data_IF_312435778487
#
_entry.id   IF_312435778487
#
_cell.length_a   1.000
_cell.length_b   1.000
_cell.length_c   1.000
_cell.angle_alpha   90.00
_cell.angle_beta   90.00
_cell.angle_gamma   90.00
#
_symmetry.space_group_name_H-M   'P 1'
#
loop_
_entity.id
_entity.type
_entity.pdbx_description
1 polymer ?
#
# COMPACT_ATOMS: atom_id res chain seq x y z
N UNK A 1 8.69 -24.49 -13.06
CA UNK A 1 9.48 -24.02 -11.37
C UNK A 1 10.50 -23.01 -11.75
N UNK A 2 10.59 -22.39 -11.26
CA UNK A 2 11.49 -21.32 -11.17
C UNK A 2 13.16 -22.11 -10.30
N UNK A 3 14.11 -22.12 -10.41
CA UNK A 3 15.13 -22.59 -10.17
C UNK A 3 15.56 -21.74 -8.98
N UNK A 4 16.40 -22.51 -7.86
CA UNK A 4 16.60 -21.52 -6.56
C UNK A 4 17.77 -20.64 -7.50
N UNK A 5 18.49 -20.74 -8.51
CA UNK A 5 19.19 -20.34 -9.00
C UNK A 5 18.44 -18.44 -9.61
N UNK A 6 17.52 -19.04 -9.65
CA UNK A 6 16.76 -17.74 -10.77
C UNK A 6 16.07 -16.97 -9.73
N UNK A 7 15.73 -17.69 -8.40
CA UNK A 7 15.49 -17.07 -7.29
C UNK A 7 16.24 -15.63 -6.59
N UNK A 8 17.55 -16.65 -6.50
CA UNK A 8 19.02 -15.57 -5.94
C UNK A 8 19.10 -14.73 -7.15
N UNK A 9 19.14 -14.99 -8.41
CA UNK A 9 19.68 -13.71 -9.64
C UNK A 9 18.79 -12.37 -9.44
N UNK A 10 17.05 -13.04 -9.39
CA UNK A 10 16.08 -11.84 -9.33
C UNK A 10 16.10 -11.07 -7.98
N UNK A 11 16.59 -11.87 -6.93
CA UNK A 11 16.43 -11.69 -5.25
C UNK A 11 17.78 -10.29 -5.35
N UNK A 12 19.11 -10.53 -6.27
CA UNK A 12 20.40 -9.88 -6.25
C UNK A 12 19.82 -8.43 -7.27
N UNK A 13 19.52 -8.63 -8.05
CA UNK A 13 18.38 -7.47 -8.95
C UNK A 13 17.93 -6.61 -8.58
N UNK A 14 16.84 -6.90 -7.44
CA UNK A 14 15.86 -6.12 -6.67
C UNK A 14 16.33 -5.12 -5.95
N UNK A 15 17.38 -5.30 -5.39
CA UNK A 15 18.69 -4.72 -4.70
C UNK A 15 19.58 -4.21 -5.28
N UNK A 16 19.60 -4.69 -6.14
CA UNK A 16 21.08 -4.01 -7.32
C UNK A 16 20.74 -4.22 -8.28
N UNK A 17 19.61 -3.39 -8.81
CA UNK A 17 19.28 -3.20 -9.88
C UNK A 17 20.08 -2.56 -11.14
N UNK A 18 20.43 -3.17 -12.40
CA UNK A 18 20.81 -2.30 -13.29
C UNK A 18 20.63 -0.91 -13.60
N UNK A 19 21.30 0.17 -13.90
CA UNK A 19 21.68 1.62 -13.70
C UNK A 19 20.81 1.93 -15.00
N UNK A 20 20.13 2.74 -15.27
CA UNK A 20 19.77 3.17 -16.20
C UNK A 20 19.84 4.16 -16.51
N UNK A 21 20.56 4.43 -17.69
CA UNK A 21 20.61 5.77 -18.42
C UNK A 21 19.35 6.66 -17.90
N UNK A 22 20.11 8.09 -17.40
CA UNK A 22 19.23 9.34 -17.29
C UNK A 22 18.87 10.05 -18.49
N UNK A 23 17.61 10.50 -18.66
CA UNK A 23 17.29 11.21 -20.00
C UNK A 23 17.84 12.55 -19.77
N UNK A 24 17.98 13.66 -20.88
CA UNK A 24 17.91 14.78 -20.24
C UNK A 24 17.10 15.61 -20.19
N UNK A 25 15.62 15.07 -19.73
CA UNK A 25 14.84 15.88 -19.30
C UNK A 25 14.46 15.04 -17.69
N UNK A 26 15.01 14.19 -17.12
CA UNK A 26 14.43 13.34 -15.94
C UNK A 26 14.19 14.65 -14.60
N UNK A 27 13.74 14.22 -14.26
CA UNK A 27 12.76 14.74 -12.85
C UNK A 27 14.13 14.53 -11.66
N UNK A 28 14.20 15.32 -11.00
CA UNK A 28 15.41 15.62 -10.31
C UNK A 28 14.13 15.47 -8.48
N UNK A 29 14.88 14.82 -7.65
CA UNK A 29 14.17 14.81 -6.53
C UNK A 29 14.91 14.89 -5.48
N UNK A 30 14.35 15.74 -4.71
CA UNK A 30 14.78 15.96 -3.56
C UNK A 30 14.00 14.54 -2.45
N UNK A 31 15.22 14.37 -1.31
CA UNK A 31 14.08 13.70 -0.24
C UNK A 31 14.14 14.29 1.38
N UNK A 32 13.22 14.56 1.56
CA UNK A 32 12.60 15.13 2.61
C UNK A 32 13.08 14.36 4.10
N UNK A 33 14.20 13.85 4.93
CA UNK A 33 14.51 13.01 5.53
C UNK A 33 15.21 11.56 5.69
N UNK A 34 16.22 11.47 6.24
CA UNK A 34 17.36 10.38 5.96
C UNK A 34 16.54 9.23 6.43
N UNK A 35 15.38 8.48 5.66
CA UNK A 35 14.39 7.60 6.54
C UNK A 35 15.06 6.27 6.05
N UNK A 36 15.20 5.37 6.72
CA UNK A 36 15.64 4.08 6.86
C UNK A 36 14.76 3.34 5.46
N UNK A 37 13.66 3.80 5.17
CA UNK A 37 12.74 3.56 4.02
C UNK A 37 13.43 3.84 2.49
N UNK A 38 13.75 5.08 2.81
CA UNK A 38 14.02 5.79 1.42
C UNK A 38 14.74 4.87 0.07
N UNK A 39 16.00 4.48 0.95
CA UNK A 39 16.69 3.09 -0.05
C UNK A 39 16.01 2.20 -0.70
N UNK A 40 14.69 1.83 0.02
CA UNK A 40 14.17 0.10 -0.43
C UNK A 40 13.16 1.12 -1.45
N UNK A 41 12.47 2.08 -0.91
CA UNK A 41 11.03 2.67 -1.65
C UNK A 41 11.37 3.52 -2.76
N UNK A 42 12.46 4.73 -2.81
CA UNK A 42 12.75 5.25 -3.66
C UNK A 42 14.07 5.31 -4.45
N UNK A 43 15.39 5.27 -3.68
CA UNK A 43 16.58 5.61 -4.16
C UNK A 43 16.81 4.38 -5.21
N UNK A 44 16.77 3.11 -4.52
CA UNK A 44 17.41 1.58 -5.45
C UNK A 44 16.31 1.83 -6.86
N UNK A 45 14.80 1.73 -6.19
CA UNK A 45 13.87 2.48 -8.17
C UNK A 45 14.24 2.92 -8.79
N UNK A 46 14.95 4.24 -8.19
CA UNK A 46 15.03 5.49 -8.94
C UNK A 46 16.56 5.20 -10.01
N UNK A 47 17.83 4.46 -9.36
CA UNK A 47 18.34 4.06 -10.06
C UNK A 47 18.01 2.90 -11.84
N UNK A 48 17.24 2.28 -11.35
CA UNK A 48 16.17 1.39 -12.66
C UNK A 48 15.39 2.85 -13.53
N UNK A 49 15.39 3.34 -13.23
CA UNK A 49 14.06 4.48 -13.57
C UNK A 49 14.87 5.77 -14.70
N UNK A 50 14.88 5.53 -15.86
CA UNK A 50 15.76 6.79 -16.67
C UNK A 50 15.25 8.11 -16.68
N UNK A 51 13.57 8.08 -16.05
CA UNK A 51 13.75 9.97 -16.18
C UNK A 51 13.28 9.95 -14.49
N UNK A 52 14.02 9.92 -13.50
CA UNK A 52 14.25 9.60 -12.15
C UNK A 52 15.76 10.23 -11.61
N UNK A 53 16.28 11.00 -11.44
CA UNK A 53 17.63 11.66 -10.72
C UNK A 53 17.15 11.72 -9.09
N UNK A 54 18.11 11.07 -8.00
CA UNK A 54 18.16 11.90 -6.87
C UNK A 54 19.02 12.52 -6.74
N UNK A 55 18.42 13.84 -6.40
CA UNK A 55 19.43 15.29 -6.34
C UNK A 55 19.62 15.56 -5.25
N UNK A 56 18.90 15.72 -4.55
CA UNK A 56 19.24 15.97 -2.69
C UNK A 56 18.51 15.15 -1.42
N UNK A 57 19.20 15.55 -0.38
CA UNK A 57 18.56 14.84 0.20
C UNK A 57 18.63 16.17 1.58
N UNK A 58 17.97 16.30 2.70
CA UNK A 58 18.14 16.74 4.07
C UNK A 58 17.39 16.12 5.00
N UNK A 59 17.77 16.35 6.14
CA UNK A 59 17.43 15.52 6.98
C UNK A 59 17.20 16.99 8.53
N UNK A 60 16.80 16.49 9.94
CA UNK A 60 16.94 17.49 11.06
C UNK A 60 17.99 17.33 11.78
N UNK A 61 18.93 16.46 11.72
CA UNK A 61 20.69 16.00 11.78
C UNK A 61 21.04 15.88 10.71
N UNK A 62 22.12 16.94 10.57
CA UNK A 62 22.97 17.40 9.44
C UNK A 62 23.57 16.45 8.99
N UNK A 63 24.46 16.04 10.24
CA UNK A 63 25.94 14.67 10.15
C UNK A 63 24.96 13.36 9.47
N UNK A 64 23.48 13.14 9.89
CA UNK A 64 23.06 12.53 9.24
C UNK A 64 22.64 12.34 7.57
N UNK A 65 21.91 13.52 7.48
CA UNK A 65 21.87 13.72 6.57
C UNK A 65 23.38 13.57 5.18
N UNK A 66 24.13 13.81 5.82
CA UNK A 66 25.71 13.52 4.85
C UNK A 66 26.09 12.37 4.98
N UNK A 67 26.21 11.87 6.34
CA UNK A 67 26.28 10.07 5.91
C UNK A 67 25.20 9.36 5.00
N UNK A 68 23.92 9.66 5.25
CA UNK A 68 22.96 9.39 4.42
C UNK A 68 23.33 9.72 2.72
N UNK A 69 23.67 10.93 2.33
CA UNK A 69 23.56 11.16 1.09
C UNK A 69 25.49 10.57 0.52
N UNK A 70 26.45 10.33 1.47
CA UNK A 70 27.91 9.28 1.30
C UNK A 70 27.14 8.37 0.77
N UNK A 71 26.24 7.62 1.65
CA UNK A 71 26.07 5.96 1.94
C UNK A 71 25.39 5.54 0.28
N UNK A 72 24.45 6.58 0.06
CA UNK A 72 23.67 6.26 -1.49
C UNK A 72 23.81 7.10 -2.51
N UNK A 73 25.14 7.80 -2.63
CA UNK A 73 25.28 8.78 -4.04
C UNK A 73 24.49 10.05 -3.70
N UNK A 74 23.66 10.13 -3.20
CA UNK A 74 23.21 11.70 -3.30
C UNK A 74 24.61 12.51 -3.31
N UNK A 75 23.80 13.40 -4.42
CA UNK A 75 25.21 14.31 -4.74
C UNK A 75 24.89 16.25 -3.68
N UNK A 76 24.07 15.92 -3.44
CA UNK A 76 23.76 17.12 -2.77
C UNK A 76 23.05 16.91 -1.20
N UNK A 77 23.32 17.57 -0.01
CA UNK A 77 22.86 17.77 1.38
C UNK A 77 22.23 19.01 1.32
N UNK A 78 21.11 19.25 1.65
CA UNK A 78 20.34 20.29 1.60
C UNK A 78 20.72 20.56 3.81
N UNK A 79 20.20 22.00 3.80
CA UNK A 79 20.36 22.26 5.45
C UNK A 79 19.32 22.38 5.94
N UNK A 80 18.00 22.50 5.21
CA UNK A 80 16.65 21.83 5.97
C UNK A 80 16.33 21.85 4.57
N UNK A 81 14.52 20.87 5.16
CA UNK A 81 13.71 20.56 4.09
C UNK A 81 13.00 21.97 3.30
N UNK A 82 13.03 23.12 3.83
CA UNK A 82 12.82 24.03 3.29
C UNK A 82 13.58 24.40 1.96
N UNK A 83 14.79 24.50 1.83
CA UNK A 83 15.97 24.59 0.80
C UNK A 83 15.63 23.74 -0.01
N UNK A 84 14.96 22.42 0.11
CA UNK A 84 14.87 21.77 -1.33
C UNK A 84 13.65 21.84 -1.82
N UNK A 85 12.81 22.46 -0.82
CA UNK A 85 11.46 23.23 -1.87
C UNK A 85 11.42 24.41 -2.20
N UNK A 86 12.62 25.35 -1.85
CA UNK A 86 13.27 26.66 -2.60
C UNK A 86 13.69 26.26 -3.90
N UNK A 87 14.68 25.29 -3.93
CA UNK A 87 15.63 25.01 -4.76
C UNK A 87 14.52 25.06 -6.43
N UNK A 88 14.68 25.90 -7.42
CA UNK A 88 14.30 25.42 -8.58
C UNK A 88 14.90 24.42 -9.67
N UNK A 89 15.73 24.07 -9.00
CA UNK A 89 16.03 22.62 -9.80
C UNK A 89 15.63 21.67 -9.15
N UNK A 90 15.00 21.39 -8.31
CA UNK A 90 14.29 20.40 -7.69
C UNK A 90 12.60 20.59 -8.63
N UNK A 91 12.38 19.02 -9.18
CA UNK A 91 11.09 19.28 -9.40
C UNK A 91 10.28 18.42 -8.58
N UNK A 92 10.73 17.46 -7.89
CA UNK A 92 9.86 16.64 -6.66
C UNK A 92 10.07 16.79 -5.76
N UNK A 93 9.30 15.90 -4.83
CA UNK A 93 9.70 15.25 -3.69
C UNK A 93 9.69 14.29 -3.13
N UNK A 94 10.46 13.33 -2.61
CA UNK A 94 9.82 12.10 -1.86
C UNK A 94 9.65 11.95 -0.07
N UNK A 95 8.84 12.48 0.51
CA UNK A 95 8.22 12.81 2.07
C UNK A 95 8.37 11.24 2.62
N UNK A 96 9.15 10.44 3.21
CA UNK A 96 9.42 9.48 4.18
C UNK A 96 9.37 9.45 5.60
N UNK A 97 9.05 10.69 5.95
CA UNK A 97 8.65 11.57 7.29
C UNK A 97 7.91 10.64 8.49
N UNK A 98 7.96 10.88 10.11
CA UNK A 98 6.90 10.67 10.23
C UNK A 98 5.63 10.99 9.75
N UNK A 99 4.49 10.46 10.17
CA UNK A 99 3.34 10.21 9.95
C UNK A 99 2.54 11.73 9.97
N UNK A 100 2.52 12.23 11.38
CA UNK A 100 2.58 13.76 11.76
C UNK A 100 2.90 14.47 11.10
N UNK A 101 4.17 14.89 10.16
CA UNK A 101 4.50 15.79 9.47
C UNK A 101 4.47 15.52 7.74
N UNK A 102 3.53 14.91 7.76
CA UNK A 102 3.44 14.18 6.25
C UNK A 102 2.54 15.44 5.59
N UNK A 103 1.07 16.22 6.12
CA UNK A 103 0.50 17.34 5.78
C UNK A 103 1.16 18.80 5.38
N UNK A 104 2.19 18.77 6.38
CA UNK A 104 2.90 20.11 6.58
C UNK A 104 3.42 19.93 5.28
N UNK A 105 4.35 18.96 5.21
CA UNK A 105 6.09 19.18 4.53
C UNK A 105 5.14 18.69 2.62
N UNK A 106 3.93 18.20 2.84
CA UNK A 106 3.13 18.16 1.63
C UNK A 106 2.41 18.99 0.87
N UNK A 107 2.15 20.12 1.89
CA UNK A 107 1.28 21.31 1.32
C UNK A 107 2.25 22.27 1.09
N UNK A 108 3.51 22.68 2.03
CA UNK A 108 4.51 23.39 1.48
C UNK A 108 4.88 23.17 0.37
N UNK A 109 5.56 21.84 -0.06
CA UNK A 109 5.90 21.06 -1.14
C UNK A 109 4.79 21.62 -2.63
N UNK A 110 3.52 22.01 -2.14
CA UNK A 110 2.37 22.02 -3.60
C UNK A 110 2.60 23.33 -3.52
N UNK A 111 2.59 24.20 -2.66
CA UNK A 111 2.62 25.57 -2.71
C UNK A 111 4.08 26.19 -3.32
N UNK A 112 4.93 25.58 -3.63
CA UNK A 112 6.06 25.29 -4.08
C UNK A 112 5.95 24.96 -5.63
N UNK A 113 5.31 24.49 -6.08
CA UNK A 113 5.02 24.06 -7.45
C UNK A 113 5.76 22.16 -7.31
N UNK A 114 6.27 21.74 -6.21
CA UNK A 114 6.75 20.34 -6.36
C UNK A 114 5.89 19.19 -6.42
N UNK A 115 5.99 18.50 -7.35
CA UNK A 115 5.17 16.95 -7.48
C UNK A 115 5.56 16.59 -6.36
N UNK A 116 4.86 15.51 -5.40
CA UNK A 116 4.91 14.58 -4.46
C UNK A 116 4.78 13.32 -4.25
N UNK A 117 5.86 12.62 -3.82
CA UNK A 117 5.81 11.32 -4.00
C UNK A 117 5.63 11.13 -2.34
N UNK A 118 4.36 10.75 -1.28
CA UNK A 118 4.31 10.83 -0.29
C UNK A 118 4.23 9.58 0.45
N UNK A 119 5.07 9.19 1.93
CA UNK A 119 4.76 8.26 2.04
C UNK A 119 2.95 7.64 3.13
N UNK A 120 2.53 6.75 2.92
CA UNK A 120 1.90 6.05 3.90
C UNK A 120 1.78 5.69 5.31
N UNK A 121 1.01 6.07 5.94
CA UNK A 121 -0.55 6.93 5.68
C UNK A 121 0.08 8.53 5.42
N UNK A 122 -1.01 8.93 3.93
CA UNK A 122 -0.28 10.26 4.09
C UNK A 122 -0.71 11.12 4.84
N UNK A 123 -1.60 11.21 5.45
CA UNK A 123 -2.01 12.58 7.09
C UNK A 123 -2.05 11.45 8.09
N UNK A 124 -2.27 12.56 9.33
CA UNK A 124 -2.46 11.82 10.39
C UNK A 124 -3.95 11.24 11.07
N UNK A 125 -4.68 11.87 9.67
CA UNK A 125 -6.64 11.83 9.92
C UNK A 125 -6.99 12.37 8.66
N UNK A 126 -8.27 11.71 8.52
CA UNK A 126 -9.33 12.36 7.74
C UNK A 126 -8.97 14.04 7.16
N UNK A 127 -9.29 14.52 8.43
CA UNK A 127 -9.30 16.05 8.19
C UNK A 127 -8.35 16.57 7.67
N UNK A 128 -7.03 16.18 8.09
CA UNK A 128 -5.82 16.63 7.31
C UNK A 128 -5.69 15.72 5.50
N UNK A 129 -6.32 14.82 5.27
CA UNK A 129 -6.58 14.18 4.07
C UNK A 129 -7.37 15.12 3.39
N UNK A 130 -8.61 15.91 3.62
CA UNK A 130 -9.72 16.47 3.24
C UNK A 130 -8.95 17.51 2.58
N UNK A 131 -8.25 18.30 3.52
CA UNK A 131 -7.32 19.79 3.10
C UNK A 131 -6.45 19.51 2.63
N UNK A 132 -5.41 18.21 2.05
CA UNK A 132 -4.77 18.41 1.76
C UNK A 132 -4.80 17.95 0.44
N UNK A 133 -5.74 16.65 0.09
CA UNK A 133 -5.64 16.40 -1.22
C UNK A 133 -7.12 17.16 -2.36
N UNK A 134 -7.60 17.57 -1.70
CA UNK A 134 -8.68 18.50 -1.93
C UNK A 134 -8.45 19.81 -2.21
N UNK A 135 -7.27 20.55 -2.00
CA UNK A 135 -6.78 21.86 -1.53
C UNK A 135 -6.85 22.60 -3.07
N UNK A 136 -7.31 23.68 -3.64
CA UNK A 136 -7.32 24.46 -4.13
C UNK A 136 -5.79 24.99 -5.20
N UNK A 137 -5.14 24.19 -5.19
CA UNK A 137 -3.38 24.09 -6.01
C UNK A 137 -3.65 22.94 -6.38
N UNK A 138 -3.98 21.93 -6.01
CA UNK A 138 -4.46 21.22 -6.84
C UNK A 138 -5.33 20.76 -8.25
N UNK A 139 -6.19 21.77 -7.97
CA UNK A 139 -7.12 21.85 -9.12
C UNK A 139 -6.24 23.30 -10.08
N UNK A 140 -5.47 23.74 -10.24
CA UNK A 140 -4.84 25.04 -11.07
C UNK A 140 -4.17 24.15 -12.14
N UNK A 141 -4.54 24.81 -13.41
CA UNK A 141 -3.29 24.22 -14.70
C UNK A 141 -2.10 24.08 -14.11
N UNK A 142 -2.02 22.46 -14.74
CA UNK A 142 -0.20 22.34 -14.11
C UNK A 142 -0.09 22.19 -12.54
N UNK A 143 -1.01 22.06 -12.14
CA UNK A 143 -0.86 21.58 -10.60
C UNK A 143 -0.24 20.57 -10.56
N UNK A 144 0.96 20.70 -9.40
CA UNK A 144 1.47 19.56 -8.82
C UNK A 144 0.81 18.37 -8.60
N UNK A 145 1.32 16.73 -8.87
CA UNK A 145 0.99 15.92 -8.76
C UNK A 145 1.38 15.34 -7.13
N UNK A 146 0.44 15.16 -6.64
CA UNK A 146 0.60 14.51 -5.37
C UNK A 146 0.02 12.91 -5.22
N UNK A 147 0.93 12.08 -4.97
CA UNK A 147 0.57 10.31 -4.51
C UNK A 147 0.70 10.01 -3.26
N UNK A 148 -0.64 9.39 -2.63
CA UNK A 148 0.37 8.79 -1.16
C UNK A 148 0.67 6.95 -1.80
N UNK A 149 1.82 6.76 -1.15
CA UNK A 149 2.68 5.85 -2.24
C UNK A 149 1.85 3.81 -1.46
N UNK A 150 1.04 3.88 -1.65
CA UNK A 150 0.72 2.32 -1.16
C UNK A 150 1.62 1.43 -2.19
N UNK A 151 2.22 1.47 -2.38
CA UNK A 151 3.33 0.80 -3.66
C UNK A 151 2.33 -1.06 -3.71
N UNK A 152 2.23 -2.10 -2.99
CA UNK A 152 1.50 -3.44 -3.08
C UNK A 152 0.17 -2.94 -4.06
N UNK A 153 -0.38 -2.01 -4.10
CA UNK A 153 -1.29 -1.90 -5.37
C UNK A 153 -0.47 -2.03 -6.55
N UNK A 154 0.35 -1.03 -6.90
CA UNK A 154 1.16 -0.97 -8.20
C UNK A 154 1.31 -2.44 -8.65
N UNK A 155 1.68 -3.55 -8.07
CA UNK A 155 2.17 -4.88 -8.46
C UNK A 155 1.58 -5.16 -9.34
N UNK A 156 2.17 -6.23 -10.32
CA UNK A 156 1.41 -7.26 -10.90
C UNK A 156 0.04 -8.27 -10.13
N UNK A 157 0.96 -8.64 -9.03
CA UNK A 157 0.37 -9.84 -8.86
C UNK A 157 -0.95 -9.56 -7.54
N UNK A 158 -0.92 -8.00 -7.29
CA UNK A 158 -2.04 -7.57 -6.57
C UNK A 158 -3.71 -7.24 -7.88
N UNK A 159 -3.02 -6.97 -9.20
CA UNK A 159 -3.69 -7.00 -10.56
C UNK A 159 -4.49 -8.48 -10.89
N UNK A 160 -3.42 -9.08 -10.69
CA UNK A 160 -3.97 -10.83 -11.04
C UNK A 160 -4.79 -11.08 -10.10
N UNK A 161 -4.55 -10.78 -8.94
CA UNK A 161 -5.08 -11.02 -7.58
C UNK A 161 -7.09 -10.22 -7.94
N UNK A 162 -6.83 -9.27 -7.98
CA UNK A 162 -7.75 -8.62 -7.66
C UNK A 162 -9.30 -9.37 -9.08
N UNK A 163 -8.24 -9.34 -10.35
CA UNK A 163 -8.92 -9.96 -11.46
C UNK A 163 -9.99 -11.41 -10.92
N UNK A 164 -9.49 -11.97 -10.40
CA UNK A 164 -9.76 -13.06 -9.68
C UNK A 164 -11.18 -13.31 -9.30
N UNK A 165 -11.46 -11.95 -7.90
CA UNK A 165 -12.43 -11.38 -7.21
C UNK A 165 -13.34 -10.97 -8.19
N UNK A 166 -14.45 -12.12 -7.73
CA UNK A 166 -15.59 -12.07 -8.17
C UNK A 166 -16.91 -10.53 -7.02
N UNK A 167 -16.80 -9.69 -7.53
CA UNK A 167 -17.31 -8.92 -6.74
C UNK A 167 -18.80 -8.49 -6.63
N UNK A 168 -19.57 -9.32 -7.22
CA UNK A 168 -20.82 -9.34 -7.19
C UNK A 168 -21.42 -10.57 -6.18
N UNK A 169 -20.53 -11.43 -5.77
CA UNK A 169 -20.78 -12.38 -5.31
C UNK A 169 -19.75 -12.74 -3.36
N UNK A 170 -19.06 -11.72 -3.30
CA UNK A 170 -17.89 -11.24 -2.32
C UNK A 170 -19.03 -11.90 -1.54
N UNK A 171 -18.38 -12.06 -0.19
CA UNK A 171 -18.95 -12.30 0.93
C UNK A 171 -18.01 -11.94 2.20
N UNK A 172 -16.84 -11.86 2.19
CA UNK A 172 -15.69 -11.89 3.35
C UNK A 172 -14.41 -11.72 2.85
N UNK A 173 -13.65 -10.56 3.26
CA UNK A 173 -12.60 -10.24 3.07
C UNK A 173 -11.83 -10.31 4.26
N UNK A 174 -10.56 -11.01 4.57
CA UNK A 174 -9.86 -11.10 6.06
C UNK A 174 -8.21 -10.60 5.41
N UNK A 175 -7.34 -9.66 5.92
CA UNK A 175 -6.35 -9.44 5.92
C UNK A 175 -5.42 -9.18 7.12
N UNK A 176 -4.65 -9.73 6.95
CA UNK A 176 -3.51 -9.88 8.63
C UNK A 176 -2.07 -9.52 8.31
N UNK A 177 -1.51 -8.98 8.97
CA UNK A 177 0.21 -8.96 8.97
C UNK A 177 0.26 -8.66 10.61
N UNK A 178 1.57 -9.61 11.15
CA UNK A 178 1.99 -9.73 12.34
C UNK A 178 3.72 -9.60 12.42
N UNK A 179 4.19 -8.53 12.97
CA UNK A 179 5.49 -8.24 13.10
C UNK A 179 5.89 -9.00 14.24
N UNK A 180 6.98 -9.76 14.61
CA UNK A 180 7.65 -9.66 16.13
C UNK A 180 8.07 -8.56 16.35
N UNK A 181 7.75 -8.20 17.94
CA UNK A 181 8.25 -7.41 18.54
C UNK A 181 10.05 -6.80 18.27
N UNK A 182 10.64 -8.13 18.11
CA UNK A 182 12.27 -7.66 18.14
C UNK A 182 12.99 -6.89 17.04
N UNK A 183 11.97 -6.74 15.84
CA UNK A 183 12.14 -5.79 14.77
C UNK A 183 12.32 -4.31 14.90
N UNK A 184 11.55 -3.99 15.93
CA UNK A 184 11.38 -2.50 16.30
C UNK A 184 12.01 -2.39 17.83
N UNK A 185 12.20 -0.92 18.17
CA UNK A 185 12.99 -0.51 19.13
C UNK A 185 11.45 -0.51 20.40
N UNK A 186 12.02 -0.36 21.32
CA UNK A 186 10.77 0.19 22.22
C UNK A 186 10.27 1.78 22.33
N UNK A 187 11.58 2.73 21.91
CA UNK A 187 11.13 4.17 21.79
C UNK A 187 11.03 4.62 20.16
N UNK A 188 10.40 3.49 19.35
CA UNK A 188 10.13 3.66 18.08
C UNK A 188 9.64 4.71 17.60
N UNK A 189 9.58 6.05 16.63
CA UNK A 189 9.09 6.28 16.53
C UNK A 189 7.18 6.30 16.43
N UNK A 190 7.28 5.22 15.48
CA UNK A 190 5.63 4.13 15.59
C UNK A 190 5.03 3.99 16.55
N UNK A 191 5.40 4.74 17.84
CA UNK A 191 4.48 4.62 18.83
C UNK A 191 4.49 5.29 19.74
N UNK A 192 5.07 7.08 19.08
CA UNK A 192 4.83 7.96 19.60
C UNK A 192 3.37 8.89 18.92
N UNK A 193 2.46 9.25 20.37
CA UNK A 193 1.14 9.52 19.52
C UNK A 193 1.26 11.24 19.09
N UNK A 194 1.98 12.02 19.47
CA UNK A 194 1.99 12.83 18.39
C UNK A 194 3.03 13.05 17.49
N UNK A 195 3.35 12.28 16.87
CA UNK A 195 4.02 12.02 15.28
C UNK A 195 3.36 10.84 14.57
N UNK A 196 1.75 11.22 14.96
CA UNK A 196 0.61 10.06 14.66
C UNK A 196 1.47 8.71 14.42
N UNK A 197 1.59 8.13 15.63
CA UNK A 197 2.17 6.21 16.05
C UNK A 197 1.03 5.74 16.17
N UNK A 198 1.05 4.63 15.71
CA UNK A 198 -0.12 3.32 16.43
C UNK A 198 0.44 2.35 15.34
N UNK A 199 -0.33 1.20 15.32
CA UNK A 199 -0.17 -0.05 14.54
C UNK A 199 -1.21 -0.08 13.46
N UNK A 200 -2.79 0.55 14.11
CA UNK A 200 -3.43 0.95 13.01
C UNK A 200 -3.20 2.13 11.55
N UNK A 201 -2.12 2.98 12.24
CA UNK A 201 -1.33 4.11 11.44
C UNK A 201 -0.59 3.44 10.48
N UNK A 202 0.39 2.26 10.70
CA UNK A 202 1.88 1.99 10.47
C UNK A 202 1.49 0.42 9.19
N UNK A 203 0.71 -0.13 10.36
CA UNK A 203 0.80 -1.62 9.39
C UNK A 203 -0.70 -1.75 9.38
N UNK A 204 -1.72 -1.42 10.13
CA UNK A 204 -3.25 -1.75 10.22
C UNK A 204 -3.48 -0.96 8.90
N UNK A 205 -3.34 0.18 8.23
CA UNK A 205 -3.53 0.60 7.12
C UNK A 205 -3.34 0.00 5.96
N UNK A 206 -2.49 -0.78 5.74
CA UNK A 206 -2.35 -1.75 4.79
C UNK A 206 -3.52 -2.74 4.46
N UNK A 207 -4.10 -3.38 6.23
CA UNK A 207 -5.13 -3.75 5.57
C UNK A 207 -6.61 -3.17 5.11
N UNK A 208 -6.25 -2.25 5.76
CA UNK A 208 -7.36 -1.26 6.01
C UNK A 208 -7.72 -1.08 4.53
N UNK A 209 -6.73 -0.83 3.57
CA UNK A 209 -6.81 -0.56 2.76
C UNK A 209 -6.88 -1.80 1.41
N UNK A 210 -6.53 -2.96 1.77
CA UNK A 210 -6.53 -4.35 1.03
C UNK A 210 -8.09 -4.56 1.12
N UNK A 211 -8.94 -4.12 2.28
CA UNK A 211 -10.38 -4.04 2.43
C UNK A 211 -10.67 -3.76 1.37
N UNK A 212 -10.58 -2.14 1.11
CA UNK A 212 -11.09 -1.66 0.37
C UNK A 212 -11.32 -2.01 -1.29
N UNK A 213 -9.52 -2.30 -1.40
CA UNK A 213 -9.22 -2.75 -2.64
C UNK A 213 -9.87 -3.86 -3.11
N UNK A 214 -10.29 -4.81 -2.24
CA UNK A 214 -11.08 -6.25 -2.95
C UNK A 214 -12.51 -5.99 -2.87
N UNK A 215 -13.44 -5.09 -1.87
CA UNK A 215 -14.96 -5.15 -1.97
C UNK A 215 -14.96 -4.19 -3.02
N UNK A 216 -13.67 -3.15 -3.27
CA UNK A 216 -14.28 -1.92 -4.34
C UNK A 216 -15.27 -0.90 -3.50
N UNK A 217 -15.20 -1.06 -2.99
CA UNK A 217 -16.26 -0.16 -2.06
C UNK A 217 -15.63 0.72 -0.68
N UNK A 218 -16.30 1.83 -0.51
CA UNK A 218 -16.30 2.09 1.24
C UNK A 218 -16.94 1.19 2.50
N UNK A 219 -16.34 0.92 3.36
CA UNK A 219 -17.13 0.34 4.71
C UNK A 219 -18.46 1.56 4.96
N UNK A 220 -19.48 1.03 5.29
CA UNK A 220 -20.40 1.92 5.90
C UNK A 220 -20.51 1.92 7.45
N UNK A 221 -19.96 1.02 8.16
CA UNK A 221 -20.02 1.12 9.69
C UNK A 221 -18.35 0.08 9.95
N UNK A 222 -17.68 0.70 10.66
CA UNK A 222 -17.08 -0.58 12.08
C UNK A 222 -17.73 -0.97 13.20
N UNK A 223 -17.75 -2.38 12.75
CA UNK A 223 -19.01 -3.13 13.98
C UNK A 223 -17.82 -3.29 14.53
N UNK A 224 -17.28 -3.78 14.95
CA UNK A 224 -15.84 -4.15 16.16
C UNK A 224 -14.82 -3.58 16.18
N UNK A 225 -13.53 -3.19 17.08
CA UNK A 225 -12.48 -2.81 17.27
C UNK A 225 -11.83 -3.20 18.56
N UNK A 226 -11.34 -4.22 18.54
CA UNK A 226 -10.28 -4.54 19.82
C UNK A 226 -8.74 -4.17 19.64
N UNK A 227 -8.34 -3.29 20.36
CA UNK A 227 -6.88 -3.12 20.51
C UNK A 227 -5.81 -3.24 21.49
N UNK A 228 -4.47 -3.45 21.47
CA UNK A 228 -3.70 -3.61 22.47
C UNK A 228 -3.01 -2.14 22.54
N UNK A 229 -3.01 -1.53 23.31
CA UNK A 229 -2.25 -0.33 23.82
C UNK A 229 -0.80 -0.33 23.94
N UNK A 230 0.11 0.44 23.81
CA UNK A 230 1.25 0.31 24.64
C UNK A 230 1.58 0.88 25.84
N UNK A 231 2.48 0.49 26.22
CA UNK A 231 2.30 0.13 27.30
C UNK A 231 2.89 1.99 27.88
N UNK A 232 3.23 2.49 29.00
CA UNK A 232 3.28 3.56 29.69
C UNK A 232 4.89 3.92 29.23
N UNK A 233 5.49 4.87 28.27
CA UNK A 233 4.49 6.46 28.29
C UNK A 233 3.67 6.55 27.51
N UNK A 234 3.19 5.26 26.58
CA UNK A 234 2.65 5.59 25.41
C UNK A 234 1.59 5.25 24.77
N UNK A 235 0.68 5.14 26.23
CA UNK A 235 -0.65 4.31 26.46
C UNK A 235 -1.79 4.66 25.18
N UNK A 236 -1.50 6.45 24.30
CA UNK A 236 -1.94 6.78 23.44
C UNK A 236 -1.39 6.09 22.03
N UNK A 237 -1.09 5.28 22.01
CA UNK A 237 -0.64 4.53 20.95
C UNK A 237 -1.45 2.84 20.95
N UNK A 238 -1.63 2.59 19.69
CA UNK A 238 -2.01 1.17 19.35
C UNK A 238 -0.49 0.09 19.50
N UNK A 239 -0.34 -1.03 19.93
CA UNK A 239 0.62 -1.98 19.18
C UNK A 239 -0.24 -3.09 18.30
N UNK A 240 -1.22 -3.28 18.41
CA UNK A 240 -2.03 -4.40 17.81
C UNK A 240 -3.78 -3.77 17.98
N UNK A 241 -4.27 -4.04 16.17
CA UNK A 241 -5.58 -3.91 16.09
C UNK A 241 -6.19 -5.10 15.46
N UNK A 242 -7.42 -5.73 16.13
CA UNK A 242 -8.09 -6.82 15.22
C UNK A 242 -9.21 -5.42 14.55
N UNK A 243 -10.13 -5.37 13.61
CA UNK A 243 -11.15 -4.39 13.20
C UNK A 243 -12.19 -5.30 12.21
N UNK A 244 -13.22 -5.10 12.24
CA UNK A 244 -14.55 -5.49 11.23
C UNK A 244 -15.53 -4.67 10.74
N UNK A 245 -15.79 -4.71 9.57
CA UNK A 245 -16.47 -3.61 9.28
C UNK A 245 -17.54 -4.73 8.38
N UNK A 246 -18.64 -3.72 8.24
CA UNK A 246 -19.54 -3.72 6.70
C UNK A 246 -18.99 -3.01 5.74
N UNK A 247 -19.77 -3.52 4.73
CA UNK A 247 -19.20 -2.99 3.50
C UNK A 247 -20.99 -3.42 2.92
N UNK A 248 -20.98 -2.34 1.74
CA UNK A 248 -22.34 -2.26 1.16
C UNK A 248 -22.95 -3.92 0.86
N UNK A 249 -23.86 -4.29 0.12
CA UNK A 249 -24.55 -5.60 0.65
C UNK A 249 -24.30 -6.60 1.48
N UNK A 250 -23.59 -6.63 2.51
CA UNK A 250 -23.98 -7.24 3.76
C UNK A 250 -22.09 -7.67 3.88
N UNK A 251 -21.22 -7.47 3.01
CA UNK A 251 -19.81 -8.03 2.52
C UNK A 251 -19.48 -7.33 4.42
N UNK A 252 -18.88 -8.64 4.81
CA UNK A 252 -17.75 -8.30 5.81
C UNK A 252 -16.16 -8.26 5.51
N UNK A 253 -15.56 -7.41 6.16
CA UNK A 253 -14.68 -7.16 6.49
C UNK A 253 -13.62 -7.01 7.27
N UNK A 254 -12.21 -8.27 7.32
CA UNK A 254 -12.03 -7.79 8.90
C UNK A 254 -10.11 -7.48 8.49
N UNK A 255 -9.80 -6.76 9.37
CA UNK A 255 -8.30 -6.71 9.38
C UNK A 255 -7.61 -6.80 10.89
N UNK A 256 -6.85 -7.32 10.52
CA UNK A 256 -6.00 -7.23 11.78
C UNK A 256 -4.15 -6.90 11.76
N UNK A 257 -4.13 -6.13 12.72
CA UNK A 257 -2.03 -6.10 12.85
C UNK A 257 -1.48 -5.83 13.90
N UNK A 258 -0.58 -6.41 13.82
CA UNK A 258 0.52 -6.37 15.36
C UNK A 258 1.79 -6.42 14.93
N UNK A 259 2.33 -5.37 15.45
CA UNK A 259 3.80 -4.63 15.86
C UNK A 259 4.71 -5.47 16.46
N UNK A 260 3.70 -5.74 17.67
CA UNK A 260 4.39 -6.62 18.54
C UNK A 260 4.37 -8.29 19.27
N UNK A 261 4.18 -8.78 17.70
CA UNK A 261 3.57 -10.02 18.07
C UNK A 261 4.62 -11.07 18.60
N UNK A 262 4.40 -12.16 18.90
CA UNK A 262 5.11 -13.35 19.31
C UNK A 262 6.15 -13.88 18.22
N UNK A 263 7.05 -14.53 19.04
CA UNK A 263 7.97 -15.15 17.31
C UNK A 263 7.75 -15.64 16.33
N UNK A 264 6.32 -16.25 16.28
CA UNK A 264 5.62 -16.31 14.94
C UNK A 264 5.56 -15.51 13.85
N UNK A 265 6.65 -14.98 12.86
CA UNK A 265 6.21 -14.40 11.81
C UNK A 265 5.05 -14.99 10.65
N UNK A 266 4.07 -13.78 10.43
CA UNK A 266 2.83 -14.30 9.85
C UNK A 266 3.44 -13.63 8.78
N UNK A 267 3.49 -14.13 7.65
CA UNK A 267 3.28 -13.63 6.24
C UNK A 267 2.37 -13.12 6.02
N UNK A 268 2.17 -11.50 5.54
CA UNK A 268 1.43 -10.67 5.39
C UNK A 268 0.02 -11.55 4.01
N UNK A 269 -1.09 -11.13 4.60
CA UNK A 269 -1.97 -12.28 3.37
C UNK A 269 -3.46 -11.55 4.10
N UNK A 270 -3.93 -11.80 2.89
CA UNK A 270 -5.48 -11.57 2.17
C UNK A 270 -5.72 -12.71 1.91
N UNK A 271 -7.26 -12.75 2.45
CA UNK A 271 -8.17 -14.23 2.19
C UNK A 271 -9.51 -13.22 1.85
N UNK A 272 -10.06 -14.39 0.98
CA UNK A 272 -10.98 -14.08 0.23
C UNK A 272 -11.94 -15.15 -0.03
N UNK A 273 -13.57 -14.87 0.56
CA UNK A 273 -14.43 -16.17 0.49
C UNK A 273 -15.90 -15.60 -0.57
N UNK A 274 -16.16 -16.06 -1.56
CA UNK A 274 -17.36 -15.57 -2.29
C UNK A 274 -18.67 -16.87 -1.86
N UNK A 275 -19.99 -16.08 -2.10
CA UNK A 275 -21.08 -17.04 -1.96
C UNK A 275 -21.19 -17.99 -3.37
N UNK A 276 -21.76 -18.97 -2.78
CA UNK A 276 -21.60 -20.26 -4.15
C UNK A 276 -22.51 -19.29 -4.80
N UNK A 277 -22.26 -19.96 -5.98
CA UNK A 277 -22.82 -19.49 -7.74
C UNK A 277 -23.31 -20.86 -8.43
N UNK A 278 -24.55 -20.76 -9.00
CA UNK A 278 -24.35 -21.58 -10.32
C UNK A 278 -23.42 -21.75 -11.44
N UNK A 279 -23.43 -22.88 -11.49
CA UNK A 279 -22.03 -23.47 -12.66
C UNK A 279 -22.95 -23.84 -13.36
N UNK A 280 -22.86 -23.27 -14.83
CA UNK A 280 -23.63 -23.57 -16.36
C UNK A 280 -23.09 -25.09 -16.63
N UNK A 281 -23.86 -26.02 -16.56
CA UNK A 281 -23.57 -27.56 -17.23
C UNK A 281 -24.43 -27.87 -17.74
N UNK A 282 -24.43 -28.19 -18.97
CA UNK A 282 -25.34 -28.42 -20.26
C UNK A 282 -25.45 -29.91 -20.06
N UNK A 283 -24.48 -30.77 -19.47
CA UNK A 283 -24.63 -32.40 -19.28
C UNK A 283 -25.28 -32.68 -18.20
N UNK A 284 -25.89 -31.54 -17.12
CA UNK A 284 -26.32 -32.14 -15.78
C UNK A 284 -27.50 -32.48 -16.23
N UNK A 285 -28.16 -33.41 -15.80
CA UNK A 285 -29.38 -33.82 -15.58
C UNK A 285 -30.69 -32.25 -14.82
N UNK A 286 -31.66 -32.33 -15.64
CA UNK A 286 -32.74 -31.16 -15.57
C UNK A 286 -33.11 -31.13 -13.86
N UNK A 287 -33.05 -32.32 -13.09
CA UNK A 287 -33.57 -32.60 -12.25
C UNK A 287 -31.95 -31.74 -11.30
N UNK A 288 -31.41 -31.63 -11.96
CA UNK A 288 -30.23 -31.52 -10.60
C UNK A 288 -29.67 -29.60 -10.61
N UNK A 289 -28.60 -29.62 -9.93
CA UNK A 289 -27.98 -27.91 -9.70
C UNK A 289 -26.60 -27.65 -9.40
N UNK A 290 -25.50 -27.67 -9.95
CA UNK A 290 -24.18 -27.19 -9.78
C UNK A 290 -23.89 -26.10 -9.17
N UNK A 291 -23.28 -25.97 -7.79
CA UNK A 291 -22.87 -24.54 -7.46
C UNK A 291 -21.43 -24.34 -7.51
N UNK A 292 -20.54 -23.60 -7.33
CA UNK A 292 -19.20 -23.41 -6.60
C UNK A 292 -19.01 -21.82 -6.00
N UNK A 293 -18.72 -22.41 -4.55
CA UNK A 293 -17.95 -21.46 -4.18
C UNK A 293 -16.38 -21.50 -3.91
N UNK A 294 -15.73 -20.07 -4.30
CA UNK A 294 -14.87 -19.44 -4.44
C UNK A 294 -14.31 -18.89 -3.03
N UNK A 295 -12.84 -19.62 -3.13
CA UNK A 295 -12.00 -19.02 -1.64
C UNK A 295 -10.55 -18.36 -2.89
N UNK A 296 -10.06 -17.27 -2.60
CA UNK A 296 -8.75 -16.82 -3.20
C UNK A 296 -8.19 -16.41 -1.98
N UNK A 297 -6.45 -16.46 -1.77
CA UNK A 297 -5.61 -16.35 -0.74
C UNK A 297 -4.37 -16.10 -1.65
N UNK A 298 -4.01 -14.38 -1.28
CA UNK A 298 -2.64 -14.18 -1.58
C UNK A 298 -1.76 -13.69 -0.34
N UNK A 299 -0.59 -14.56 -0.17
CA UNK A 299 0.15 -14.49 0.43
C UNK A 299 1.68 -13.56 0.43
N UNK A 300 1.73 -12.95 1.10
CA UNK A 300 2.81 -11.79 1.01
C UNK A 300 2.83 -10.64 0.07
N UNK A 301 1.45 -10.45 0.28
CA UNK A 301 1.43 -9.52 -0.76
C UNK A 301 2.15 -7.81 -0.67
N UNK A 302 2.35 -7.46 0.32
CA UNK A 302 3.41 -6.44 0.87
C UNK A 302 4.61 -6.32 0.24
N UNK A 303 5.52 -7.76 0.35
CA UNK A 303 6.71 -7.72 -0.06
C UNK A 303 6.61 -8.64 -1.30
N UNK A 304 6.16 -8.70 -2.45
CA UNK A 304 5.93 -9.56 -3.16
C UNK A 304 6.60 -9.91 -4.13
N UNK A 305 7.86 -9.31 -4.51
CA UNK A 305 8.92 -9.25 -4.80
C UNK A 305 10.24 -10.24 -4.87
N UNK A 306 10.15 -10.50 -2.90
CA UNK A 306 10.85 -11.57 -2.41
C UNK A 306 10.09 -12.67 -3.08
N UNK A 307 8.97 -13.21 -2.40
CA UNK A 307 8.03 -14.38 -2.65
C UNK A 307 6.77 -13.91 -2.31
N UNK A 308 5.89 -14.34 -3.51
CA UNK A 308 4.43 -14.63 -3.05
C UNK A 308 3.86 -15.69 -3.60
N UNK A 309 2.51 -16.02 -3.12
CA UNK A 309 1.58 -16.98 -3.96
C UNK A 309 0.48 -16.66 -4.15
N UNK A 310 -0.34 -17.18 -5.03
CA UNK A 310 -1.97 -17.11 -4.91
C UNK A 310 -2.52 -18.29 -5.16
N UNK A 311 -3.31 -18.63 -4.30
CA UNK A 311 -4.21 -20.04 -3.78
C UNK A 311 -5.49 -19.33 -4.65
N UNK A 312 -6.18 -20.38 -5.27
CA UNK A 312 -7.72 -20.28 -6.30
C UNK A 312 -8.10 -21.56 -5.65
N UNK A 313 -8.48 -21.63 -4.75
CA UNK A 313 -9.64 -23.15 -4.36
C UNK A 313 -11.28 -22.74 -4.94
N UNK A 314 -11.41 -23.89 -5.68
CA UNK A 314 -13.03 -23.55 -6.09
C UNK A 314 -13.87 -24.93 -5.43
N UNK A 315 -14.77 -25.04 -4.33
CA UNK A 315 -15.49 -25.98 -3.94
C UNK A 315 -17.25 -25.98 -5.08
N UNK A 316 -17.31 -27.24 -5.71
CA UNK A 316 -18.27 -27.26 -6.41
C UNK A 316 -18.87 -28.52 -5.21
N UNK A 317 -20.41 -28.12 -5.11
CA UNK A 317 -21.45 -29.06 -4.74
C UNK A 317 -22.89 -29.19 -6.22
N UNK A 318 -22.77 -30.54 -6.09
CA UNK A 318 -24.02 -30.80 -6.74
C UNK A 318 -24.97 -31.24 -5.95
N UNK A 319 -26.61 -30.54 -6.62
CA UNK A 319 -27.57 -31.06 -5.52
C UNK A 319 -28.22 -31.78 -6.23
N UNK A 320 -29.50 -32.60 -5.67
CA UNK A 320 -30.73 -32.28 -6.49
C UNK A 320 -31.67 -31.14 -5.86
N UNK A 321 -32.54 -30.53 -7.37
CA UNK A 321 -33.06 -29.34 -6.84
C UNK A 321 -34.54 -29.71 -6.20
N UNK A 322 -35.07 -30.67 -5.96
CA UNK A 322 -36.40 -31.31 -5.32
C UNK A 322 -36.17 -31.21 -3.89
N UNK A 323 -34.87 -31.72 -3.47
CA UNK A 323 -34.80 -32.22 -1.85
C UNK A 323 -33.47 -31.42 -1.33
N UNK A 324 -32.48 -31.04 -2.55
CA UNK A 324 -31.32 -30.31 -1.48
C UNK A 324 -30.70 -31.18 -1.04
N UNK A 325 -30.84 -32.81 -1.43
CA UNK A 325 -29.75 -33.65 -1.41
C UNK A 325 -28.35 -33.17 -1.55
N UNK A 326 -27.11 -33.36 -1.48
CA UNK A 326 -25.84 -33.14 -1.61
C UNK A 326 -25.36 -34.95 -2.34
N UNK A 327 -25.69 -34.34 -4.19
CA UNK A 327 -25.21 -36.15 -4.66
C UNK A 327 -23.75 -36.23 -4.52
N UNK A 328 -22.82 -35.08 -4.96
CA UNK A 328 -21.36 -34.72 -4.50
C UNK A 328 -20.53 -33.33 -4.33
N UNK A 329 -19.73 -33.91 -3.81
CA UNK A 329 -18.90 -32.27 -3.57
C UNK A 329 -17.64 -33.16 -3.59
N UNK A 330 -16.82 -31.64 -4.37
CA UNK A 330 -14.86 -31.58 -4.63
C UNK A 330 -14.47 -30.39 -4.64
N UNK A 331 -13.13 -29.87 -4.38
CA UNK A 331 -12.36 -29.06 -4.65
C UNK A 331 -11.80 -29.11 -5.37
N UNK A 332 -11.30 -27.91 -5.86
CA UNK A 332 -9.89 -27.87 -7.11
C UNK A 332 -9.39 -27.12 -6.35
N UNK A 333 -8.20 -27.08 -6.58
CA UNK A 333 -6.93 -25.98 -5.81
C UNK A 333 -6.09 -26.08 -7.19
N UNK A 334 -5.88 -24.54 -7.17
CA UNK A 334 -4.57 -24.12 -7.88
C UNK A 334 -3.73 -22.91 -7.39
N UNK A 335 -2.51 -22.95 -7.51
CA UNK A 335 -1.25 -22.11 -6.91
C UNK A 335 -0.77 -21.16 -8.38
N UNK A 336 -0.71 -19.60 -8.11
CA UNK A 336 0.28 -19.00 -9.10
C UNK A 336 1.04 -18.28 -8.57
N UNK A 337 2.01 -17.95 -9.22
CA UNK A 337 3.20 -16.77 -8.89
C UNK A 337 3.31 -15.45 -10.10
N UNK A 338 3.18 -14.57 -9.92
CA UNK A 338 2.72 -12.92 -10.44
C UNK A 338 4.30 -12.54 -10.76
N UNK A 339 5.21 -12.74 -11.18
CA UNK A 339 6.07 -11.20 -11.02
C UNK A 339 6.36 -10.30 -11.95
N UNK A 340 5.53 -10.58 -12.82
CA UNK A 340 5.46 -9.49 -14.18
C UNK A 340 4.06 -9.16 -14.84
N UNK A 341 3.64 -8.05 -15.22
CA UNK A 341 2.79 -7.87 -16.13
C UNK A 341 1.93 -8.86 -17.23
N UNK A 342 2.99 -9.22 -17.63
CA UNK A 342 3.13 -10.53 -18.25
C UNK A 342 2.59 -11.96 -18.33
N UNK A 343 3.23 -11.79 -16.89
CA UNK A 343 2.65 -12.94 -15.97
C UNK A 343 1.03 -12.60 -15.36
N UNK A 344 0.38 -12.04 -15.46
CA UNK A 344 -0.48 -11.70 -15.42
C UNK A 344 -1.78 -11.25 -16.27
N UNK A 345 -1.40 -11.36 -17.38
CA UNK A 345 -2.19 -11.39 -18.49
C UNK A 345 -2.30 -9.75 -19.20
N UNK A 346 -1.34 -8.76 -18.30
CA UNK A 346 -1.17 -7.33 -18.73
C UNK A 346 -0.44 -7.12 -19.75
N UNK A 347 -0.04 -6.92 -20.89
CA UNK A 347 0.44 -7.11 -22.00
C UNK A 347 1.38 -5.59 -22.28
N UNK A 348 0.83 -4.72 -22.12
CA UNK A 348 1.35 -3.40 -22.59
C UNK A 348 1.79 -2.53 -21.12
N UNK A 349 2.12 -3.39 -20.27
CA UNK A 349 2.59 -2.61 -18.94
C UNK A 349 3.94 -3.16 -18.84
N UNK A 350 4.86 -1.84 -18.68
CA UNK A 350 6.48 -2.30 -18.42
C UNK A 350 6.33 -2.73 -17.03
N UNK A 351 7.28 -4.19 -16.97
CA UNK A 351 7.77 -4.90 -15.65
C UNK A 351 8.91 -5.69 -15.98
N UNK A 352 9.75 -5.68 -15.02
CA UNK A 352 11.28 -6.63 -15.29
C UNK A 352 10.61 -7.82 -13.95
N UNK A 353 10.84 -8.86 -13.73
CA UNK A 353 10.76 -9.84 -12.47
C UNK A 353 11.34 -9.35 -11.26
N UNK A 354 12.70 -8.67 -11.24
CA UNK A 354 12.80 -7.91 -10.10
C UNK A 354 12.31 -6.52 -10.32
N UNK A 355 11.72 -6.06 -10.66
CA UNK A 355 10.73 -4.98 -10.18
C UNK A 355 10.43 -5.26 -8.57
N UNK A 356 10.86 -4.61 -7.78
CA UNK A 356 9.78 -4.28 -6.22
C UNK A 356 8.66 -3.52 -6.41
N UNK A 357 7.70 -3.80 -5.93
CA UNK A 357 6.51 -2.82 -5.88
C UNK A 357 6.41 -1.24 -6.14
N UNK A 358 8.04 -0.77 -5.17
CA UNK A 358 8.39 0.71 -5.25
C UNK A 358 8.29 1.02 -6.75
N UNK A 359 9.18 0.34 -7.53
CA UNK A 359 9.59 0.15 -8.77
C UNK A 359 8.27 0.73 -9.28
N UNK A 360 7.48 -0.34 -9.37
CA UNK A 360 5.96 0.01 -10.10
C UNK A 360 5.36 1.30 -9.83
N UNK A 361 5.56 1.43 -8.56
CA UNK A 361 4.86 2.92 -7.70
C UNK A 361 5.69 3.67 -8.71
N UNK A 362 7.06 3.93 -8.42
CA UNK A 362 7.41 5.20 -8.89
C UNK A 362 7.37 5.49 -10.57
N UNK A 363 7.04 4.20 -11.48
CA UNK A 363 6.59 4.25 -12.77
C UNK A 363 5.54 5.02 -13.07
N UNK A 364 4.19 4.71 -12.30
CA UNK A 364 3.23 5.29 -12.54
C UNK A 364 2.86 6.86 -11.82
N UNK A 365 3.77 7.04 -10.51
CA UNK A 365 4.07 8.25 -10.40
C UNK A 365 4.61 9.15 -11.66
N UNK A 366 5.30 8.61 -12.10
CA UNK A 366 6.75 9.72 -13.94
C UNK A 366 5.22 9.57 -14.41
N UNK A 367 4.57 8.45 -14.69
CA UNK A 367 3.74 8.91 -15.87
C UNK A 367 2.23 9.86 -15.69
N UNK A 368 1.96 9.86 -14.48
CA UNK A 368 0.95 10.71 -14.10
C UNK A 368 1.53 12.13 -13.53
N UNK A 369 3.10 12.58 -13.74
CA UNK A 369 3.56 13.44 -13.72
C UNK A 369 3.83 13.82 -14.95
N UNK A 370 4.01 13.35 -15.87
CA UNK A 370 3.78 13.36 -17.66
C UNK A 370 2.44 13.39 -18.53
N UNK A 371 1.75 13.10 -17.76
CA UNK A 371 -0.02 12.76 -18.20
C UNK A 371 0.00 11.79 -19.08
N UNK A 372 1.00 11.10 -18.90
CA UNK A 372 0.55 9.48 -19.84
C UNK A 372 -0.24 8.66 -19.02
N UNK A 373 -0.72 7.89 -19.50
CA UNK A 373 -2.00 6.96 -19.02
C UNK A 373 -1.39 6.07 -18.36
N UNK A 374 -0.27 5.27 -18.13
CA UNK A 374 0.66 4.68 -17.43
C UNK A 374 -0.35 3.02 -17.55
N UNK A 375 -0.33 2.53 -16.47
CA UNK A 375 -1.14 1.50 -16.07
C UNK A 375 -2.76 1.83 -16.03
N UNK A 376 -3.01 2.77 -16.08
CA UNK A 376 -4.37 3.60 -15.62
C UNK A 376 -4.33 3.04 -13.54
N UNK A 377 -3.24 2.49 -13.79
CA UNK A 377 -2.93 2.55 -11.83
C UNK A 377 -2.64 3.63 -11.06
N UNK A 378 -3.70 4.17 -10.23
CA UNK A 378 -3.03 5.73 -9.55
C UNK A 378 -4.11 5.58 -8.23
N UNK A 379 -3.47 5.90 -7.51
CA UNK A 379 -3.68 5.96 -5.84
C UNK A 379 -4.16 7.85 -5.87
N UNK A 380 -5.55 7.81 -6.05
CA UNK A 380 -6.41 8.71 -6.83
C UNK A 380 -6.82 9.88 -5.20
N UNK A 381 -6.65 11.07 -5.46
CA UNK A 381 -6.93 11.93 -3.90
C UNK A 381 -8.02 11.52 -3.06
N UNK A 382 -8.89 11.41 -3.59
CA UNK A 382 -10.12 11.21 -3.14
C UNK A 382 -9.97 9.43 -2.12
N UNK A 383 -9.33 8.44 -2.82
CA UNK A 383 -9.13 7.42 -2.33
C UNK A 383 -7.95 7.64 -1.53
N UNK A 384 -7.31 8.14 -1.00
CA UNK A 384 -6.57 8.67 0.30
C UNK A 384 -7.35 9.03 1.37
N UNK A 385 -8.44 10.11 0.51
CA UNK A 385 -9.47 10.72 1.61
C UNK A 385 -9.98 9.53 2.44
N UNK A 386 -10.63 8.44 1.81
CA UNK A 386 -11.84 7.54 1.84
C UNK A 386 -10.77 6.44 2.88
N UNK A 387 -9.75 6.24 2.51
CA UNK A 387 -8.35 5.84 3.38
C UNK A 387 -8.30 6.14 5.08
N UNK A 388 -8.10 7.41 4.76
CA UNK A 388 -7.94 7.78 6.19
C UNK A 388 -9.60 7.83 6.79
N UNK A 389 -10.31 8.56 5.92
CA UNK A 389 -11.93 8.02 6.44
C UNK A 389 -12.43 6.80 7.88
N UNK A 390 -11.62 5.40 6.85
CA UNK A 390 -11.79 4.15 7.20
C UNK A 390 -10.84 4.00 8.69
N UNK A 391 -9.33 4.98 8.87
CA UNK A 391 -8.36 4.31 9.60
C UNK A 391 -9.37 5.36 10.69
N UNK A 392 -10.00 6.54 10.76
CA UNK A 392 -10.43 7.65 11.94
C UNK A 392 -11.90 6.51 12.31
N UNK A 393 -12.48 5.63 11.50
CA UNK A 393 -13.39 4.84 12.08
C UNK A 393 -12.69 4.06 12.73
N UNK A 394 -11.76 3.26 12.87
CA UNK A 394 -10.80 2.37 13.71
C UNK A 394 -11.10 2.86 15.33
N UNK A 395 -10.44 4.09 15.02
CA UNK A 395 -9.95 4.76 16.11
C UNK A 395 -11.45 5.23 17.07
N UNK A 396 -12.53 6.01 16.01
CA UNK A 396 -13.56 6.21 16.37
C UNK A 396 -14.45 5.45 17.05
N UNK A 397 -14.24 3.83 16.39
CA UNK A 397 -14.73 2.31 17.19
C UNK A 397 -13.97 2.15 18.60
N UNK A 398 -13.10 2.76 18.81
CA UNK A 398 -11.76 1.95 19.82
C UNK A 398 -12.17 3.14 20.94
N UNK A 399 -11.16 2.59 22.12
CA UNK A 399 -10.51 3.64 23.01
C UNK A 399 -9.74 4.40 23.04
N UNK A 400 -8.82 4.78 21.98
CA UNK A 400 -8.01 5.26 21.89
C UNK A 400 -8.60 6.85 21.20
N UNK A 401 -7.61 7.79 20.86
CA UNK A 401 -8.13 9.51 20.17
C UNK A 401 -7.48 9.12 18.99
N UNK A 402 -8.35 10.07 18.01
CA UNK A 402 -7.43 10.21 16.91
C UNK A 402 -6.29 10.61 16.67
N UNK A 403 -5.12 10.74 15.99
CA UNK A 403 -4.29 11.46 15.35
C UNK A 403 -4.16 12.52 15.61
N UNK A 404 -3.05 13.59 16.29
CA UNK A 404 -3.18 14.85 16.07
C UNK A 404 -3.43 15.77 14.70
N UNK A 405 -4.35 16.82 14.64
CA UNK A 405 -4.40 17.25 13.32
C UNK A 405 -3.13 18.34 13.94
N UNK A 406 -2.68 18.61 12.73
CA UNK A 406 -1.90 19.41 12.27
C UNK A 406 -2.02 20.96 12.58
N UNK A 407 -1.57 22.12 13.75
CA UNK A 407 -1.45 22.95 13.64
C UNK A 407 -1.41 24.20 12.47
N UNK A 408 -0.35 23.27 11.31
CA UNK A 408 0.02 24.35 10.36
C UNK A 408 -1.22 24.80 9.18
N UNK A 409 -1.05 25.39 9.02
CA UNK A 409 -2.06 26.28 7.65
C UNK A 409 -1.01 27.24 6.77
N UNK A 410 -1.26 26.85 6.09
CA UNK A 410 -0.95 27.61 4.77
C UNK A 410 -1.27 29.05 4.48
N UNK A 411 -0.23 29.96 5.03
CA UNK A 411 -0.22 31.61 4.72
C UNK A 411 -1.08 32.00 3.61
N UNK A 412 -1.77 32.29 3.33
CA UNK A 412 -2.79 32.85 1.70
C UNK A 412 -1.64 33.92 0.66
#
# INVERSE_FOLDING_TARGET
>A
MASFFGLVQRMRQAFNPPEAPKTADALKFGILGAASIAPVAFITPAKSHPEVIVQGVAARDKDRAIAFAKKHGIPQVFDNYQAILDDPSIDAVYIPLPNGLHYEWALKAIAKGKHVLLEKPATSNASEAESLFRHPLLKQPNAPVVMEAFHYRFQPTWQYFLSLVDRPNLSHVYSVVRLPSVFLDKNDIRFKYELAGGTVMDLGTYQLSVLRGVTGAEPEECLECTLRKCPPPNELCDSAVKAKFRFPGGIVGEAEADLQAGWKLTVPRVEVTHNPVPVPDDQLPAEQEKTRARKLKLHNYMVSGFWHRIDLEDEFVLREKSSGNVIKRWTTTESKKIYTFRDAGILDQPSEPYWLSYRHQLEQFINRVRGRQGSGLYVENEDTISQMKMVDMVYEKSDLPLRPTSKFELSG
#
